data_IF_549782212037
#
_entry.id   IF_549782212037
#
_cell.length_a   1.000
_cell.length_b   1.000
_cell.length_c   1.000
_cell.angle_alpha   90.00
_cell.angle_beta   90.00
_cell.angle_gamma   90.00
#
_symmetry.space_group_name_H-M   'P 1'
#
loop_
_entity.id
_entity.type
_entity.pdbx_description
1 polymer ?
2 non-polymer ?
3 water ?
#
# COMPACT_ATOMS: atom_id res chain seq x y z
N UNK A 1 -1.25 8.05 -12.48
CA UNK A 1 -2.20 8.98 -11.85
C UNK A 1 -3.38 8.19 -11.27
N UNK A 2 -3.15 7.54 -10.12
CA UNK A 2 -4.14 6.70 -9.45
C UNK A 2 -4.09 7.01 -7.95
N UNK A 3 -5.23 6.82 -7.29
CA UNK A 3 -5.30 6.93 -5.83
C UNK A 3 -6.22 5.84 -5.30
N UNK A 4 -6.07 5.53 -4.02
CA UNK A 4 -6.97 4.55 -3.34
C UNK A 4 -8.30 5.28 -3.07
N UNK A 5 -9.40 4.69 -3.55
CA UNK A 5 -10.78 5.20 -3.43
C UNK A 5 -11.59 4.46 -2.37
N UNK A 6 -11.13 3.30 -1.89
CA UNK A 6 -11.80 2.53 -0.84
C UNK A 6 -10.76 1.59 -0.26
N UNK A 7 -10.59 1.52 1.10
CA UNK A 7 -11.23 2.41 2.05
C UNK A 7 -10.69 3.83 1.86
N UNK A 8 -11.45 4.84 2.29
CA UNK A 8 -11.03 6.24 2.07
C UNK A 8 -9.72 6.49 2.78
N UNK A 9 -8.67 6.93 2.07
CA UNK A 9 -7.44 7.34 2.72
C UNK A 9 -7.57 8.73 3.34
N UNK A 10 -6.52 9.10 4.08
CA UNK A 10 -6.40 10.42 4.73
C UNK A 10 -6.54 11.54 3.69
N UNK A 11 -7.44 12.48 3.96
CA UNK A 11 -7.67 13.69 3.11
C UNK A 11 -8.28 13.33 1.74
N UNK A 12 -8.94 12.19 1.63
CA UNK A 12 -9.57 11.75 0.35
C UNK A 12 -10.70 12.64 -0.13
N UNK A 13 -10.69 12.99 -1.41
CA UNK A 13 -11.79 13.69 -2.11
C UNK A 13 -13.06 12.84 -2.04
N UNK A 14 -12.97 11.52 -1.88
CA UNK A 14 -14.14 10.61 -1.91
C UNK A 14 -14.81 10.51 -0.53
N UNK A 15 -14.16 11.00 0.52
CA UNK A 15 -14.68 10.81 1.89
C UNK A 15 -15.56 11.98 2.27
N UNK A 16 -16.91 11.79 2.45
CA UNK A 16 -17.77 12.91 2.78
C UNK A 16 -17.44 13.62 4.11
N UNK A 17 -16.68 12.94 4.99
CA UNK A 17 -16.34 13.50 6.33
C UNK A 17 -15.14 14.46 6.23
N UNK A 18 -14.43 14.52 5.10
CA UNK A 18 -13.25 15.43 5.01
C UNK A 18 -13.73 16.84 4.68
N UNK A 19 -13.40 17.85 5.53
CA UNK A 19 -13.71 19.25 5.26
C UNK A 19 -13.10 19.67 3.92
N UNK A 20 -13.85 20.44 3.13
CA UNK A 20 -13.41 20.96 1.80
C UNK A 20 -11.94 21.42 1.87
N UNK A 21 -11.60 22.18 2.94
CA UNK A 21 -10.28 22.88 3.04
C UNK A 21 -9.15 21.85 3.22
N UNK A 22 -9.47 20.61 3.60
CA UNK A 22 -8.45 19.60 4.02
C UNK A 22 -8.29 18.55 2.92
N UNK A 23 -9.17 18.51 1.92
CA UNK A 23 -9.10 17.50 0.84
C UNK A 23 -7.82 17.73 0.01
N UNK A 24 -7.14 16.63 -0.31
CA UNK A 24 -6.01 16.67 -1.25
C UNK A 24 -6.54 16.39 -2.66
N UNK A 25 -6.79 17.44 -3.42
CA UNK A 25 -7.34 17.30 -4.79
C UNK A 25 -6.28 16.87 -5.80
N UNK A 26 -5.02 16.78 -5.38
CA UNK A 26 -3.89 16.26 -6.20
C UNK A 26 -3.35 14.98 -5.58
N UNK A 27 -4.22 14.15 -5.04
CA UNK A 27 -3.80 12.90 -4.33
C UNK A 27 -3.07 11.93 -5.27
N UNK A 28 -3.36 11.95 -6.56
CA UNK A 28 -2.72 11.05 -7.57
C UNK A 28 -1.24 11.40 -7.78
N UNK A 29 -0.70 12.49 -7.23
CA UNK A 29 0.74 12.79 -7.34
C UNK A 29 1.53 11.65 -6.70
N UNK A 30 2.69 11.26 -7.27
CA UNK A 30 3.58 10.31 -6.62
C UNK A 30 4.24 10.93 -5.39
N UNK A 31 4.85 10.09 -4.56
CA UNK A 31 5.63 10.57 -3.40
C UNK A 31 6.89 11.30 -3.90
N UNK A 32 7.37 12.24 -3.12
CA UNK A 32 8.59 13.04 -3.41
C UNK A 32 9.77 12.07 -3.59
N UNK A 33 10.55 12.27 -4.65
CA UNK A 33 11.76 11.52 -5.03
C UNK A 33 12.78 11.51 -3.89
N UNK A 34 12.79 12.52 -3.03
CA UNK A 34 13.84 12.65 -1.97
C UNK A 34 13.34 12.00 -0.67
N UNK A 35 12.13 11.42 -0.61
CA UNK A 35 11.66 10.70 0.58
C UNK A 35 11.10 11.62 1.65
N UNK A 36 11.00 12.92 1.37
CA UNK A 36 10.56 13.96 2.32
C UNK A 36 9.07 13.81 2.69
N UNK A 37 8.26 13.04 1.96
CA UNK A 37 6.84 12.81 2.37
C UNK A 37 6.49 11.31 2.39
N UNK A 38 7.52 10.46 2.61
CA UNK A 38 7.33 9.02 2.84
C UNK A 38 7.32 8.79 4.35
N UNK A 39 6.37 8.04 4.92
CA UNK A 39 5.23 7.42 4.23
C UNK A 39 3.98 8.32 4.17
N UNK A 40 3.01 7.89 3.34
CA UNK A 40 1.61 8.36 3.44
C UNK A 40 1.43 9.87 3.15
N UNK A 41 2.38 10.52 2.47
CA UNK A 41 2.41 11.99 2.19
C UNK A 41 2.46 12.78 3.50
N UNK A 42 2.79 12.11 4.60
CA UNK A 42 2.90 12.71 5.94
C UNK A 42 1.54 12.96 6.58
N UNK A 43 0.47 12.55 5.93
CA UNK A 43 -0.90 12.88 6.44
C UNK A 43 -1.20 12.17 7.76
N UNK A 44 -0.55 11.03 8.06
CA UNK A 44 -0.78 10.32 9.33
C UNK A 44 -0.40 11.18 10.53
N UNK A 45 0.43 12.21 10.32
CA UNK A 45 0.91 13.07 11.44
C UNK A 45 -0.01 14.25 11.74
N UNK A 46 -0.89 14.64 10.81
CA UNK A 46 -1.47 16.00 10.87
C UNK A 46 -2.94 15.98 10.44
N UNK A 47 -3.58 14.85 10.55
CA UNK A 47 -4.98 14.62 10.14
C UNK A 47 -5.68 13.99 11.34
N UNK A 48 -6.98 14.26 11.55
CA UNK A 48 -7.71 13.60 12.62
C UNK A 48 -7.71 12.06 12.47
N UNK A 49 -7.69 11.36 13.61
CA UNK A 49 -7.84 9.90 13.67
C UNK A 49 -9.32 9.57 13.47
N UNK A 50 -9.68 8.98 12.34
CA UNK A 50 -11.05 8.56 12.08
C UNK A 50 -11.03 7.34 11.17
N UNK A 51 -11.54 6.22 11.66
CA UNK A 51 -11.49 4.95 10.91
C UNK A 51 -12.41 5.09 9.67
N UNK A 52 -11.94 4.62 8.54
CA UNK A 52 -12.80 4.49 7.32
C UNK A 52 -13.06 3.00 6.96
N UNK A 53 -12.52 2.06 7.73
CA UNK A 53 -12.90 0.64 7.65
C UNK A 53 -12.74 0.00 9.02
N UNK A 54 -13.56 -1.01 9.21
CA UNK A 54 -13.54 -1.93 10.36
C UNK A 54 -13.27 -3.32 9.78
N UNK A 55 -12.10 -3.87 10.09
CA UNK A 55 -11.66 -5.17 9.54
C UNK A 55 -11.67 -6.21 10.66
N UNK A 56 -12.28 -7.36 10.40
CA UNK A 56 -12.26 -8.54 11.26
C UNK A 56 -11.19 -9.51 10.74
N UNK A 57 -10.26 -9.93 11.63
CA UNK A 57 -9.31 -11.02 11.35
C UNK A 57 -10.02 -12.25 10.75
N UNK A 58 -9.44 -12.80 9.66
CA UNK A 58 -9.97 -14.00 8.97
C UNK A 58 -11.01 -13.66 7.91
N UNK A 59 -11.44 -12.41 7.80
CA UNK A 59 -12.47 -12.04 6.79
C UNK A 59 -11.82 -11.41 5.55
N UNK A 60 -12.54 -11.46 4.43
CA UNK A 60 -12.05 -10.93 3.14
C UNK A 60 -12.77 -9.61 2.84
N UNK A 61 -12.02 -8.66 2.31
CA UNK A 61 -12.50 -7.31 2.00
C UNK A 61 -12.03 -6.92 0.62
N UNK A 62 -12.56 -5.83 0.08
CA UNK A 62 -12.02 -5.27 -1.17
C UNK A 62 -11.53 -3.85 -0.96
N UNK A 63 -10.49 -3.49 -1.72
CA UNK A 63 -10.07 -2.10 -1.86
C UNK A 63 -10.18 -1.73 -3.33
N UNK A 64 -10.27 -0.45 -3.60
CA UNK A 64 -10.43 0.08 -4.96
C UNK A 64 -9.41 1.18 -5.22
N UNK A 65 -9.07 1.31 -6.48
CA UNK A 65 -8.04 2.27 -6.97
C UNK A 65 -8.69 2.97 -8.17
N UNK A 66 -8.62 4.27 -8.20
CA UNK A 66 -9.34 5.10 -9.20
C UNK A 66 -8.40 6.13 -9.82
N UNK A 67 -8.54 6.42 -11.10
CA UNK A 67 -7.72 7.52 -11.65
C UNK A 67 -7.80 7.63 -13.15
N UNK A 68 -6.82 8.36 -13.71
CA UNK A 68 -6.81 8.78 -15.14
C UNK A 68 -5.66 8.16 -15.92
N UNK A 69 -4.79 7.32 -15.32
CA UNK A 69 -3.68 6.71 -16.07
C UNK A 69 -3.06 5.57 -15.24
N UNK A 70 -2.93 4.40 -15.84
CA UNK A 70 -2.35 3.21 -15.17
C UNK A 70 -0.89 2.96 -15.54
N UNK A 71 -0.26 3.78 -16.39
CA UNK A 71 1.21 3.73 -16.60
C UNK A 71 1.64 2.29 -16.93
N UNK A 72 0.83 1.52 -17.69
CA UNK A 72 1.19 0.17 -18.17
C UNK A 72 1.12 -0.92 -17.11
N UNK A 73 0.65 -0.58 -15.91
CA UNK A 73 0.57 -1.53 -14.80
C UNK A 73 1.69 -1.29 -13.83
N UNK A 74 2.26 -2.39 -13.35
CA UNK A 74 3.25 -2.38 -12.25
C UNK A 74 2.91 -3.36 -11.17
N UNK A 75 3.39 -3.04 -9.96
CA UNK A 75 3.26 -3.91 -8.78
C UNK A 75 2.80 -3.10 -7.56
N UNK A 76 1.97 -3.69 -6.70
CA UNK A 76 1.46 -3.01 -5.50
C UNK A 76 1.71 -3.87 -4.28
N UNK A 77 1.66 -3.24 -3.10
CA UNK A 77 1.45 -3.98 -1.84
C UNK A 77 0.30 -3.36 -1.07
N UNK A 78 -0.29 -4.18 -0.21
CA UNK A 78 -1.21 -3.72 0.83
C UNK A 78 -0.54 -4.08 2.15
N UNK A 79 -0.50 -3.15 3.09
CA UNK A 79 0.29 -3.31 4.32
C UNK A 79 -0.45 -2.68 5.50
N UNK A 80 -0.04 -3.09 6.70
CA UNK A 80 -0.61 -2.54 7.95
C UNK A 80 0.53 -1.99 8.80
N UNK A 81 0.27 -0.89 9.50
CA UNK A 81 1.18 -0.32 10.51
C UNK A 81 0.42 -0.22 11.84
N UNK A 82 1.05 -0.66 12.92
CA UNK A 82 0.51 -0.54 14.28
C UNK A 82 1.21 0.59 15.06
N UNK A 83 2.12 1.35 14.41
CA UNK A 83 2.91 2.42 15.05
C UNK A 83 2.83 3.74 14.27
N UNK A 84 1.67 3.97 13.68
CA UNK A 84 1.27 5.18 12.92
C UNK A 84 2.33 5.51 11.89
N UNK A 85 2.83 4.46 11.24
CA UNK A 85 3.63 4.59 10.01
C UNK A 85 5.13 4.44 10.21
N UNK A 86 5.65 4.19 11.42
CA UNK A 86 7.09 3.91 11.61
C UNK A 86 7.46 2.62 10.85
N UNK A 87 6.62 1.59 10.89
CA UNK A 87 6.86 0.28 10.23
C UNK A 87 5.59 -0.20 9.57
N UNK A 88 5.73 -0.70 8.37
CA UNK A 88 4.63 -1.28 7.59
C UNK A 88 4.99 -2.74 7.34
N UNK A 89 3.99 -3.59 7.52
CA UNK A 89 4.11 -5.03 7.30
C UNK A 89 3.13 -5.47 6.20
N UNK A 90 3.60 -6.28 5.26
CA UNK A 90 2.82 -6.62 4.05
C UNK A 90 1.80 -7.71 4.36
N UNK A 91 0.51 -7.52 3.96
CA UNK A 91 -0.49 -8.60 4.04
C UNK A 91 -0.88 -9.10 2.65
N UNK A 92 -0.62 -8.34 1.57
CA UNK A 92 -0.81 -8.83 0.20
C UNK A 92 0.18 -8.13 -0.74
N UNK A 93 0.73 -8.89 -1.69
CA UNK A 93 1.50 -8.35 -2.82
C UNK A 93 0.75 -8.65 -4.13
N UNK A 94 0.64 -7.66 -4.99
CA UNK A 94 0.11 -7.82 -6.36
C UNK A 94 1.29 -7.59 -7.29
N UNK A 95 1.89 -8.67 -7.76
CA UNK A 95 3.13 -8.59 -8.57
C UNK A 95 2.75 -8.69 -10.06
N UNK A 96 2.87 -7.57 -10.75
CA UNK A 96 2.49 -7.48 -12.17
C UNK A 96 1.02 -7.12 -12.34
N UNK A 97 0.73 -6.32 -13.35
CA UNK A 97 -0.65 -6.06 -13.76
C UNK A 97 -1.40 -5.17 -12.79
N UNK A 98 -0.69 -4.44 -11.94
CA UNK A 98 -1.30 -3.58 -10.88
C UNK A 98 -1.05 -2.11 -11.19
N UNK A 99 -2.10 -1.24 -11.32
CA UNK A 99 -3.53 -1.55 -11.16
C UNK A 99 -4.35 -1.57 -12.46
N UNK A 100 -4.24 -2.65 -13.23
CA UNK A 100 -4.98 -2.79 -14.50
C UNK A 100 -6.42 -3.24 -14.24
N UNK A 101 -6.73 -3.58 -13.00
CA UNK A 101 -8.12 -3.75 -12.50
C UNK A 101 -8.25 -2.74 -11.36
N UNK A 102 -9.45 -2.28 -11.12
CA UNK A 102 -9.68 -1.19 -10.14
C UNK A 102 -10.19 -1.70 -8.78
N UNK A 103 -10.34 -3.02 -8.60
CA UNK A 103 -10.82 -3.66 -7.35
C UNK A 103 -9.91 -4.85 -7.04
N UNK A 104 -9.41 -4.92 -5.81
CA UNK A 104 -8.68 -6.11 -5.32
C UNK A 104 -9.32 -6.59 -4.03
N UNK A 105 -9.57 -7.90 -3.97
CA UNK A 105 -9.89 -8.62 -2.72
C UNK A 105 -8.61 -8.93 -1.95
N UNK A 106 -8.73 -9.03 -0.63
CA UNK A 106 -7.62 -9.47 0.26
C UNK A 106 -8.22 -10.01 1.55
N UNK A 107 -7.54 -10.98 2.13
CA UNK A 107 -7.91 -11.59 3.41
C UNK A 107 -7.04 -10.94 4.50
N UNK A 108 -7.67 -10.51 5.58
CA UNK A 108 -6.92 -10.08 6.80
C UNK A 108 -6.48 -11.35 7.54
N UNK A 109 -5.17 -11.59 7.75
CA UNK A 109 -4.72 -12.79 8.44
C UNK A 109 -5.30 -12.93 9.84
N UNK A 110 -5.42 -14.17 10.31
CA UNK A 110 -5.93 -14.46 11.67
C UNK A 110 -5.06 -13.87 12.77
N UNK A 111 -3.75 -13.76 12.55
CA UNK A 111 -2.74 -13.43 13.59
C UNK A 111 -2.31 -11.96 13.47
N UNK A 112 -3.13 -11.09 12.83
CA UNK A 112 -2.94 -9.62 12.93
C UNK A 112 -3.20 -9.20 14.39
N UNK A 113 -2.73 -8.03 14.72
CA UNK A 113 -2.99 -7.34 15.99
C UNK A 113 -4.29 -6.52 15.92
N UNK A 114 -4.83 -6.23 17.08
CA UNK A 114 -6.11 -5.48 17.22
C UNK A 114 -5.86 -4.01 17.54
N UNK A 115 -6.80 -3.20 17.06
CA UNK A 115 -6.88 -1.78 17.39
C UNK A 115 -6.67 -0.88 16.20
N UNK A 116 -6.14 0.28 16.47
CA UNK A 116 -5.97 1.30 15.41
C UNK A 116 -4.78 0.88 14.55
N UNK A 117 -4.96 1.01 13.25
CA UNK A 117 -3.89 0.71 12.31
C UNK A 117 -3.92 1.70 11.14
N UNK A 118 -2.82 1.74 10.40
CA UNK A 118 -2.87 2.37 9.06
C UNK A 118 -2.90 1.22 8.08
N UNK A 119 -3.74 1.37 7.07
CA UNK A 119 -3.83 0.45 5.91
C UNK A 119 -3.24 1.20 4.73
N UNK A 120 -2.13 0.71 4.16
CA UNK A 120 -1.40 1.44 3.12
C UNK A 120 -1.45 0.66 1.80
N UNK A 121 -1.72 1.39 0.74
CA UNK A 121 -1.56 0.93 -0.67
C UNK A 121 -0.29 1.58 -1.19
N UNK A 122 0.61 0.77 -1.74
CA UNK A 122 1.79 1.25 -2.45
C UNK A 122 1.74 0.74 -3.90
N UNK A 123 2.23 1.55 -4.81
CA UNK A 123 2.26 1.17 -6.24
C UNK A 123 3.56 1.65 -6.87
N UNK A 124 4.21 0.75 -7.60
CA UNK A 124 5.37 1.02 -8.46
C UNK A 124 4.93 0.91 -9.93
N UNK A 125 4.81 2.04 -10.59
CA UNK A 125 4.38 2.07 -12.02
C UNK A 125 5.41 1.36 -12.89
N UNK A 126 4.92 0.67 -13.93
CA UNK A 126 5.78 -0.08 -14.88
C UNK A 126 6.41 0.89 -15.89
N UNK A 127 5.60 1.75 -16.54
CA UNK A 127 6.09 2.66 -17.61
C UNK A 127 6.18 4.06 -17.04
N UNK A 128 7.25 4.77 -17.41
CA UNK A 128 7.39 6.20 -17.09
C UNK A 128 8.46 6.44 -16.05
N UNK A 129 8.41 7.60 -15.37
CA UNK A 129 9.44 7.93 -14.38
C UNK A 129 9.36 6.91 -13.25
N UNK A 130 10.48 6.73 -12.55
CA UNK A 130 10.59 5.79 -11.40
C UNK A 130 9.89 6.39 -10.17
N UNK A 131 8.62 6.06 -9.98
CA UNK A 131 7.84 6.62 -8.86
C UNK A 131 7.39 5.55 -7.88
N UNK A 132 7.07 6.07 -6.69
CA UNK A 132 6.28 5.36 -5.67
C UNK A 132 5.01 6.16 -5.41
N UNK A 133 3.85 5.49 -5.51
CA UNK A 133 2.56 6.08 -5.13
C UNK A 133 2.15 5.44 -3.82
N UNK A 134 1.66 6.22 -2.87
CA UNK A 134 1.28 5.64 -1.57
C UNK A 134 0.12 6.43 -0.97
N UNK A 135 -0.95 5.75 -0.58
CA UNK A 135 -2.03 6.38 0.24
C UNK A 135 -2.28 5.49 1.45
N UNK A 136 -2.62 6.11 2.59
CA UNK A 136 -2.85 5.40 3.86
C UNK A 136 -4.26 5.74 4.35
N UNK A 137 -4.94 4.74 4.91
CA UNK A 137 -6.25 4.89 5.58
C UNK A 137 -6.12 4.53 7.07
N UNK A 138 -6.84 5.27 7.89
CA UNK A 138 -7.11 4.87 9.29
C UNK A 138 -8.13 3.73 9.30
N UNK A 139 -7.76 2.63 9.94
CA UNK A 139 -8.66 1.48 10.08
C UNK A 139 -8.57 0.92 11.52
N UNK A 140 -9.60 0.16 11.87
CA UNK A 140 -9.63 -0.57 13.17
C UNK A 140 -9.75 -2.05 12.89
N UNK A 141 -8.84 -2.81 13.47
CA UNK A 141 -8.77 -4.27 13.32
C UNK A 141 -9.35 -4.88 14.59
N UNK A 142 -10.18 -5.93 14.43
CA UNK A 142 -10.76 -6.75 15.52
C UNK A 142 -10.57 -8.24 15.26
N UNK A 143 -10.44 -8.97 16.35
CA UNK A 143 -10.54 -10.42 16.38
C UNK A 143 -9.23 -11.16 16.04
N UNK A 144 -8.14 -10.42 15.93
CA UNK A 144 -6.81 -11.02 15.68
C UNK A 144 -6.23 -11.65 16.92
N UNK A 145 -5.35 -12.63 16.70
CA UNK A 145 -4.65 -13.36 17.79
C UNK A 145 -3.23 -12.83 18.02
N UNK A 146 -2.77 -11.89 17.22
CA UNK A 146 -1.40 -11.35 17.35
C UNK A 146 -1.31 -10.11 18.22
N UNK A 147 -0.07 -9.75 18.49
CA UNK A 147 0.34 -8.48 19.10
C UNK A 147 1.10 -7.69 18.04
N UNK A 148 1.28 -6.36 18.17
CA UNK A 148 2.15 -5.66 17.23
C UNK A 148 3.52 -6.36 17.09
N UNK A 149 4.10 -6.88 18.18
CA UNK A 149 5.44 -7.55 18.14
C UNK A 149 5.36 -8.84 17.32
N UNK A 150 4.37 -9.70 17.57
CA UNK A 150 4.29 -11.04 16.93
C UNK A 150 4.04 -10.81 15.43
N UNK A 151 3.21 -9.81 15.12
CA UNK A 151 2.86 -9.46 13.73
C UNK A 151 4.09 -8.93 13.01
N UNK A 152 4.79 -8.02 13.66
CA UNK A 152 6.01 -7.43 13.06
C UNK A 152 7.08 -8.50 12.83
N UNK A 153 7.18 -9.54 13.67
CA UNK A 153 8.13 -10.66 13.46
C UNK A 153 7.71 -11.59 12.32
N UNK A 154 6.41 -11.80 12.12
CA UNK A 154 5.89 -12.90 11.29
C UNK A 154 5.73 -12.45 9.82
N UNK A 155 5.62 -11.14 9.54
CA UNK A 155 5.21 -10.66 8.19
C UNK A 155 6.37 -9.93 7.55
N UNK A 156 6.37 -9.81 6.21
CA UNK A 156 7.44 -9.05 5.56
C UNK A 156 7.36 -7.53 5.76
N UNK A 157 8.51 -6.91 5.77
CA UNK A 157 8.63 -5.44 5.66
C UNK A 157 8.19 -4.99 4.27
N UNK A 158 7.44 -3.91 4.26
CA UNK A 158 7.06 -3.16 3.03
C UNK A 158 8.29 -2.96 2.14
N UNK A 159 8.14 -3.24 0.85
CA UNK A 159 9.19 -2.92 -0.13
C UNK A 159 9.14 -1.42 -0.40
N UNK A 160 10.25 -0.75 -0.14
CA UNK A 160 10.42 0.72 -0.30
C UNK A 160 11.51 1.07 -1.32
N UNK A 161 11.13 1.74 -2.41
CA UNK A 161 12.01 2.18 -3.49
C UNK A 161 11.57 3.57 -4.01
N UNK A 162 12.46 4.23 -4.74
CA UNK A 162 12.22 5.51 -5.46
C UNK A 162 11.94 6.63 -4.46
N UNK A 163 12.51 6.55 -3.24
CA UNK A 163 12.36 7.65 -2.23
C UNK A 163 13.73 8.08 -1.70
N UNK A 164 14.77 7.93 -2.51
CA UNK A 164 16.12 8.46 -2.21
C UNK A 164 16.87 7.61 -1.20
N UNK A 165 16.59 6.30 -1.16
CA UNK A 165 17.10 5.30 -0.18
C UNK A 165 18.12 4.36 -0.83
N UNK A 166 18.55 4.62 -2.08
CA UNK A 166 19.51 3.81 -2.85
C UNK A 166 18.89 2.58 -3.51
N UNK A 167 17.57 2.41 -3.46
CA UNK A 167 16.81 1.31 -4.07
C UNK A 167 15.86 1.92 -5.10
N UNK A 168 15.97 1.49 -6.36
CA UNK A 168 15.17 2.05 -7.48
C UNK A 168 14.53 0.91 -8.27
N UNK A 169 13.29 1.15 -8.71
CA UNK A 169 12.70 0.30 -9.78
C UNK A 169 13.31 0.68 -11.12
N UNK A 170 13.03 -0.13 -12.13
CA UNK A 170 13.74 0.00 -13.43
C UNK A 170 12.71 -0.02 -14.55
N UNK A 171 12.70 1.03 -15.37
CA UNK A 171 11.68 1.11 -16.44
C UNK A 171 11.82 -0.17 -17.26
N UNK A 172 10.67 -0.76 -17.60
CA UNK A 172 10.55 -1.93 -18.49
C UNK A 172 10.73 -3.22 -17.74
N UNK A 173 11.12 -3.17 -16.45
CA UNK A 173 11.24 -4.41 -15.65
C UNK A 173 10.10 -4.46 -14.61
N UNK A 174 9.36 -5.56 -14.61
CA UNK A 174 8.39 -5.86 -13.56
C UNK A 174 9.10 -5.81 -12.22
N UNK A 175 8.40 -5.24 -11.25
CA UNK A 175 8.83 -5.18 -9.84
C UNK A 175 8.29 -6.45 -9.18
N UNK A 176 9.22 -7.32 -8.76
CA UNK A 176 8.88 -8.64 -8.16
C UNK A 176 9.61 -8.63 -6.82
N UNK A 177 8.84 -8.66 -5.74
CA UNK A 177 9.42 -8.42 -4.40
C UNK A 177 10.22 -9.62 -3.92
N UNK A 178 11.33 -9.35 -3.26
CA UNK A 178 12.18 -10.43 -2.68
C UNK A 178 11.37 -11.17 -1.61
N UNK A 179 10.54 -10.44 -0.88
CA UNK A 179 9.76 -10.81 0.31
C UNK A 179 8.25 -10.55 0.07
N UNK A 180 7.51 -11.21 -0.84
CA UNK A 180 6.14 -10.80 -1.11
C UNK A 180 5.12 -11.25 -0.06
N UNK A 181 5.47 -12.20 0.82
CA UNK A 181 4.51 -12.83 1.72
C UNK A 181 3.76 -13.95 1.05
N UNK A 182 2.79 -14.54 1.77
CA UNK A 182 2.12 -15.78 1.30
C UNK A 182 0.83 -15.46 0.51
N UNK A 183 0.37 -14.22 0.53
CA UNK A 183 -0.88 -13.80 -0.17
C UNK A 183 -0.48 -12.95 -1.38
N UNK A 184 -0.39 -13.60 -2.55
CA UNK A 184 0.19 -12.98 -3.76
C UNK A 184 -0.83 -13.15 -4.89
N UNK A 185 -1.04 -12.06 -5.61
CA UNK A 185 -1.77 -12.07 -6.90
C UNK A 185 -0.72 -11.82 -7.99
N UNK A 186 -0.70 -12.66 -9.02
CA UNK A 186 0.25 -12.50 -10.14
C UNK A 186 -0.50 -11.93 -11.34
N UNK A 187 0.06 -10.88 -11.95
CA UNK A 187 -0.43 -10.31 -13.21
C UNK A 187 0.65 -9.86 -14.16
N UNK A 188 0.25 -9.14 -15.22
CA UNK A 188 1.21 -8.70 -16.25
C UNK A 188 2.02 -9.90 -16.70
N UNK A 189 3.34 -9.82 -16.69
CA UNK A 189 4.24 -10.92 -17.18
C UNK A 189 4.88 -11.69 -16.02
N UNK A 190 4.38 -11.51 -14.79
CA UNK A 190 4.97 -12.15 -13.57
C UNK A 190 4.26 -13.46 -13.27
N UNK A 191 5.06 -14.48 -12.94
CA UNK A 191 4.58 -15.83 -12.57
C UNK A 191 5.18 -16.14 -11.21
N UNK A 192 4.74 -17.24 -10.56
CA UNK A 192 5.39 -17.68 -9.32
C UNK A 192 6.88 -18.02 -9.47
N UNK A 193 7.41 -18.16 -10.71
CA UNK A 193 8.82 -18.52 -11.01
C UNK A 193 9.65 -17.26 -11.30
N UNK A 194 9.02 -16.10 -11.52
CA UNK A 194 9.77 -14.87 -11.94
C UNK A 194 10.77 -14.51 -10.85
N UNK A 195 12.03 -14.20 -11.19
CA UNK A 195 13.02 -13.82 -10.17
C UNK A 195 12.66 -12.49 -9.53
N UNK A 196 13.05 -12.32 -8.26
CA UNK A 196 12.91 -11.02 -7.54
C UNK A 196 13.72 -9.96 -8.30
N UNK A 197 13.15 -8.75 -8.40
CA UNK A 197 13.78 -7.60 -9.08
C UNK A 197 13.04 -6.34 -8.72
N UNK A 198 13.71 -5.23 -8.38
CA UNK A 198 15.17 -5.17 -8.22
C UNK A 198 15.65 -5.79 -6.90
N UNK A 199 16.95 -5.98 -6.78
CA UNK A 199 17.63 -6.41 -5.52
C UNK A 199 18.24 -5.17 -4.87
N UNK A 200 17.78 -4.81 -3.68
CA UNK A 200 18.26 -3.58 -3.00
C UNK A 200 19.13 -3.98 -1.81
N UNK A 201 20.15 -3.16 -1.49
CA UNK A 201 21.10 -3.38 -0.36
C UNK A 201 21.20 -2.14 0.55
X LIG B 1 -15.88 -3.21 -1.36
X LIG B 1 -16.39 -3.02 0.07
X LIG B 1 -17.62 -2.12 0.07
X LIG B 1 -17.39 -0.80 -0.67
X LIG B 1 -16.88 -1.06 -2.07
X LIG B 1 -16.49 0.28 -2.67
X LIG B 1 -15.87 -5.05 1.41
X LIG B 1 -16.36 -6.40 1.93
X LIG B 1 -16.71 -4.30 0.65
X LIG B 1 -17.99 -1.83 1.40
X LIG B 1 -18.63 -0.06 -0.72
X LIG B 1 -15.73 -1.91 -1.96
X LIG B 1 -16.27 0.03 -4.06
X LIG B 1 -14.75 -4.66 1.69
#
# INVERSE_FOLDING_TARGET
HMEMSWPYPLRSRFDPQVPEEDIDYSMTSPLNSDGSNFPCKGYQTNTPWRATAQYTAGQTYNMTITGSATHGGGSCQLSLSYDNGKTFKVIQSMEGGCPLVSKYNFKIPGDVANGQALFAWTWYNLIGNRELYMNCADVVISGGTGTPSSFESAYPDLFVANVGNGCSTVEGRETVFANPGDQVIYGGTVTPSSPAFPICH
NAG C1 C2 C3 C4 C5 C6 C7 C8 N2 O3 O4 O5 O6 O7
#
